data_IF_391116676070
#
_entry.id   IF_391116676070
#
_cell.length_a   1.000
_cell.length_b   1.000
_cell.length_c   1.000
_cell.angle_alpha   90.00
_cell.angle_beta   90.00
_cell.angle_gamma   90.00
#
_symmetry.space_group_name_H-M   'P 1'
#
loop_
_entity.id
_entity.type
_entity.pdbx_description
1 polymer ?
#
# COMPACT_ATOMS: atom_id res chain seq x y z
N UNK A 1 -5.92 18.95 0.76
CA UNK A 1 -7.05 18.34 1.16
C UNK A 1 -6.91 17.21 -0.22
N UNK A 2 -7.02 16.03 0.15
CA UNK A 2 -6.25 14.41 -0.66
C UNK A 2 -7.31 13.42 -0.66
N UNK A 3 -8.31 12.76 -1.51
CA UNK A 3 -8.55 11.35 -1.69
C UNK A 3 -7.59 10.62 -1.09
N UNK A 4 -7.98 9.97 0.15
CA UNK A 4 -7.14 8.91 0.93
C UNK A 4 -7.05 7.81 -0.32
N UNK A 5 -7.51 7.30 -1.55
CA UNK A 5 -7.04 6.30 -2.32
C UNK A 5 -7.47 6.89 -3.60
N UNK A 6 -6.69 6.22 -4.87
CA UNK A 6 -6.63 6.64 -6.14
C UNK A 6 -7.04 5.17 -7.08
N UNK A 7 -7.49 5.67 -8.40
CA UNK A 7 -7.80 4.54 -9.43
C UNK A 7 -8.20 3.20 -9.15
N UNK A 8 -9.57 3.82 -8.52
CA UNK A 8 -10.47 2.67 -7.68
C UNK A 8 -10.12 2.15 -6.99
N UNK A 9 -9.02 2.54 -5.87
CA UNK A 9 -8.76 1.65 -4.73
C UNK A 9 -7.32 0.82 -4.76
N UNK A 10 -7.15 0.94 -6.27
CA UNK A 10 -5.80 0.44 -6.00
C UNK A 10 -4.36 1.08 -5.74
N UNK A 11 -4.62 2.11 -5.57
CA UNK A 11 -3.19 3.41 -5.12
C UNK A 11 -3.97 3.97 -3.51
N UNK A 12 -3.31 3.95 -3.40
CA UNK A 12 -3.40 4.70 -1.83
C UNK A 12 -2.44 5.81 -1.45
N UNK A 13 -3.08 7.37 -1.35
CA UNK A 13 -2.53 8.44 -1.35
C UNK A 13 -1.85 8.53 -0.32
N UNK A 14 -1.71 7.79 1.21
CA UNK A 14 -0.48 7.65 2.04
C UNK A 14 0.20 6.42 2.19
N UNK A 15 1.16 6.61 1.96
CA UNK A 15 2.25 5.87 1.60
C UNK A 15 3.63 5.45 2.61
N UNK A 16 4.18 4.23 2.73
CA UNK A 16 5.56 4.28 3.79
C UNK A 16 6.95 5.38 3.50
N UNK A 17 6.72 5.89 2.35
CA UNK A 17 7.50 7.21 1.89
C UNK A 17 7.51 7.50 0.39
N UNK A 18 7.32 8.73 0.27
CA UNK A 18 6.69 9.28 -0.97
C UNK A 18 7.82 9.12 -1.91
N UNK A 19 7.32 8.85 -2.86
CA UNK A 19 8.58 8.82 -4.11
C UNK A 19 9.54 10.34 -4.54
N UNK A 20 8.62 11.08 -4.58
CA UNK A 20 9.21 12.56 -4.64
C UNK A 20 8.49 13.17 -3.35
N UNK A 21 9.46 14.52 -2.98
CA UNK A 21 9.05 15.32 -1.95
C UNK A 21 9.60 16.81 -2.46
N UNK A 22 8.10 17.29 -2.65
CA UNK A 22 8.23 18.67 -2.99
C UNK A 22 8.11 19.75 -1.61
N UNK A 23 7.50 19.07 -0.51
CA UNK A 23 7.22 19.80 0.80
C UNK A 23 7.39 18.88 2.21
N UNK A 24 8.91 19.22 2.76
CA UNK A 24 9.02 18.41 4.04
C UNK A 24 8.17 18.62 5.06
N UNK A 25 8.02 17.56 6.15
CA UNK A 25 7.68 17.97 7.40
C UNK A 25 7.64 18.97 7.94
N UNK A 26 8.41 20.14 7.63
CA UNK A 26 8.36 21.14 8.40
C UNK A 26 7.04 22.06 7.97
N UNK A 27 6.98 22.32 6.54
CA UNK A 27 6.02 23.10 5.74
C UNK A 27 4.67 22.33 6.04
N UNK A 28 4.87 21.27 6.25
CA UNK A 28 2.99 20.57 6.26
C UNK A 28 2.58 20.34 7.54
N UNK A 29 1.59 21.59 7.96
CA UNK A 29 0.70 21.33 9.24
C UNK A 29 -0.20 20.50 9.42
N UNK A 30 -1.04 20.45 8.21
CA UNK A 30 -2.21 19.79 8.04
C UNK A 30 -2.64 18.79 7.13
N UNK A 31 -3.21 17.84 7.58
CA UNK A 31 -3.48 16.82 6.58
C UNK A 31 -4.88 16.29 6.12
N UNK A 32 -6.08 16.35 5.57
CA UNK A 32 -7.29 16.00 5.50
C UNK A 32 -7.68 15.04 4.27
N UNK A 33 -8.01 14.12 4.80
CA UNK A 33 -8.80 12.87 3.63
C UNK A 33 -9.95 13.02 4.13
N UNK A 34 -10.89 12.31 3.15
CA UNK A 34 -12.44 11.67 3.34
C UNK A 34 -12.42 11.20 4.35
N UNK A 35 -11.37 10.11 5.44
CA UNK A 35 -11.57 9.73 6.24
C UNK A 35 -11.35 10.07 7.38
N UNK A 36 -10.67 11.34 7.63
CA UNK A 36 -10.83 12.53 8.92
C UNK A 36 -9.44 13.49 8.54
N UNK A 37 -9.40 14.37 9.25
CA UNK A 37 -7.78 15.67 9.73
C UNK A 37 -7.22 14.81 10.80
N UNK A 38 -6.00 15.21 10.14
CA UNK A 38 -4.60 15.21 11.21
C UNK A 38 -3.74 16.62 11.14
N UNK A 39 -3.77 16.87 12.59
CA UNK A 39 -3.31 18.16 12.77
C UNK A 39 -1.69 17.89 13.39
N UNK A 40 -0.47 18.08 12.43
CA UNK A 40 0.38 17.36 12.36
C UNK A 40 1.53 19.29 13.40
N UNK A 41 0.92 19.69 14.10
CA UNK A 41 1.08 20.67 14.56
C UNK A 41 1.98 19.98 15.94
N UNK A 42 3.55 20.59 16.61
CA UNK A 42 3.77 19.88 18.03
C UNK A 42 4.24 18.96 17.52
N UNK A 43 4.00 17.70 16.96
CA UNK A 43 4.15 16.35 16.76
C UNK A 43 5.47 16.26 16.12
N UNK A 44 5.98 15.09 17.06
CA UNK A 44 7.30 14.07 16.40
C UNK A 44 7.14 13.66 15.25
N UNK A 45 8.38 13.00 14.41
CA UNK A 45 7.72 12.29 12.99
C UNK A 45 6.79 10.84 13.47
N UNK A 46 7.04 10.50 14.72
CA UNK A 46 6.34 9.10 15.10
C UNK A 46 5.02 9.59 15.50
N UNK A 47 4.27 10.41 15.89
CA UNK A 47 3.57 10.99 16.58
C UNK A 47 2.89 11.75 15.23
N UNK A 48 3.30 12.26 14.44
CA UNK A 48 2.59 12.41 12.80
C UNK A 48 2.09 11.65 12.16
N UNK A 49 3.33 10.53 11.94
CA UNK A 49 2.91 9.44 11.45
C UNK A 49 1.83 8.15 12.07
N UNK A 50 1.51 8.47 13.49
CA UNK A 50 0.31 7.63 13.77
C UNK A 50 -0.57 8.33 13.67
N UNK A 51 -1.23 10.04 13.92
CA UNK A 51 -1.68 10.64 13.46
C UNK A 51 -2.40 10.35 12.41
N UNK A 52 -1.37 10.52 10.98
CA UNK A 52 -1.80 10.21 9.47
C UNK A 52 -2.27 9.02 9.64
N UNK A 53 -2.33 7.49 9.99
CA UNK A 53 -2.11 6.65 9.55
C UNK A 53 -3.55 6.33 10.12
N UNK A 54 -3.94 6.88 11.30
CA UNK A 54 -5.25 6.27 12.32
C UNK A 54 -6.39 7.29 11.63
N UNK A 55 -6.28 8.78 10.99
CA UNK A 55 -7.20 9.66 10.56
C UNK A 55 -6.97 10.02 9.58
N UNK A 56 -6.62 9.64 8.40
CA UNK A 56 -6.39 9.95 6.84
C UNK A 56 -6.18 8.81 6.22
N UNK A 57 -5.41 7.90 6.44
CA UNK A 57 -5.41 6.64 5.59
C UNK A 57 -6.63 6.02 5.18
N UNK A 58 -7.22 5.31 4.35
CA UNK A 58 -8.31 4.47 4.00
C UNK A 58 -8.01 3.23 4.64
N UNK A 59 -8.91 2.53 5.58
CA UNK A 59 -9.17 1.32 5.95
C UNK A 59 -8.37 0.10 5.19
N UNK A 60 -8.60 0.02 4.10
CA UNK A 60 -8.07 -1.43 3.24
C UNK A 60 -6.28 -0.64 2.93
N UNK A 61 -5.78 0.19 3.57
CA UNK A 61 -4.07 0.78 3.53
C UNK A 61 -3.95 0.54 4.84
N UNK A 62 -4.70 0.71 5.59
CA UNK A 62 -4.77 1.64 7.21
C UNK A 62 -3.39 0.46 7.91
N UNK A 63 -4.08 -0.97 7.97
CA UNK A 63 -3.18 -1.92 8.54
C UNK A 63 -2.19 -2.09 8.02
N UNK A 64 -1.51 -1.93 6.45
CA UNK A 64 -0.51 -2.38 6.20
C UNK A 64 0.57 -0.89 6.42
N UNK A 65 0.25 0.13 6.82
CA UNK A 65 1.15 1.37 7.05
C UNK A 65 1.17 0.85 8.49
N UNK A 66 0.41 0.49 9.47
CA UNK A 66 1.01 0.29 10.68
C UNK A 66 1.74 -0.70 10.56
N UNK A 67 1.87 -2.00 10.36
CA UNK A 67 2.01 -2.90 10.08
C UNK A 67 4.18 -2.55 9.31
N UNK A 68 4.33 -1.73 8.36
CA UNK A 68 5.34 -1.10 7.94
C UNK A 68 5.71 -0.09 9.42
N UNK A 69 4.95 1.18 9.74
CA UNK A 69 5.65 1.49 10.76
C UNK A 69 6.05 0.92 12.00
N UNK A 70 5.36 -0.29 12.48
CA UNK A 70 6.17 -1.08 13.67
C UNK A 70 7.33 -1.99 13.26
N UNK A 71 6.96 -2.48 11.97
CA UNK A 71 8.62 -2.99 11.48
C UNK A 71 9.38 -2.47 11.09
N UNK A 72 9.02 -0.61 10.38
CA UNK A 72 10.42 0.02 10.65
C UNK A 72 10.80 0.61 11.95
N UNK A 73 10.37 0.59 13.15
CA UNK A 73 10.64 1.33 14.58
C UNK A 73 11.49 0.20 15.11
N UNK A 74 11.42 -1.55 14.74
CA UNK A 74 12.31 -2.34 15.12
C UNK A 74 13.55 -2.56 14.51
N UNK A 75 13.39 -2.35 13.50
CA UNK A 75 14.65 -2.44 12.09
C UNK A 75 15.67 -1.03 11.66
N UNK A 76 14.74 -0.08 12.04
CA UNK A 76 15.70 1.26 11.08
C UNK A 76 17.27 1.66 11.90
N UNK A 77 18.03 1.96 11.53
CA UNK A 77 19.14 2.60 12.42
C UNK A 77 19.02 3.55 13.29
N UNK A 78 17.69 4.53 12.75
CA UNK A 78 17.91 5.63 13.24
C UNK A 78 16.09 5.78 13.46
N UNK A 79 16.09 6.24 14.93
CA UNK A 79 14.73 6.05 15.73
C UNK A 79 13.94 7.36 15.59
N UNK A 80 14.26 8.56 15.33
CA UNK A 80 13.82 9.70 15.13
C UNK A 80 12.39 9.58 14.12
N UNK A 81 13.09 9.10 12.81
CA UNK A 81 12.21 8.82 11.42
C UNK A 81 12.67 7.47 11.28
N UNK A 82 11.75 6.41 12.00
CA UNK A 82 11.98 4.82 11.71
C UNK A 82 11.81 4.94 10.03
N UNK A 83 12.57 4.23 9.23
CA UNK A 83 12.14 3.65 7.94
C UNK A 83 13.07 2.32 7.54
N UNK A 84 12.65 1.55 7.03
CA UNK A 84 13.33 0.19 6.36
C UNK A 84 13.27 0.84 5.15
N UNK A 85 14.92 1.18 4.23
CA UNK A 85 14.90 1.40 3.48
C UNK A 85 14.93 0.10 2.03
N UNK A 86 14.87 -0.69 2.46
CA UNK A 86 14.64 -1.85 1.73
C UNK A 86 13.17 -2.09 1.32
N UNK A 87 12.15 -1.57 1.89
CA UNK A 87 10.82 -1.70 1.72
C UNK A 87 10.07 -0.59 1.70
N UNK A 88 11.27 1.09 1.90
CA UNK A 88 10.26 2.09 1.88
C UNK A 88 9.37 2.56 0.76
N UNK A 89 9.72 2.21 -0.70
CA UNK A 89 9.27 2.01 -1.52
C UNK A 89 8.86 0.99 -2.41
N UNK A 90 8.51 0.17 -1.63
CA UNK A 90 8.14 -1.24 -2.08
C UNK A 90 6.31 -1.10 -2.68
N UNK A 91 5.91 0.28 -2.04
CA UNK A 91 4.19 -0.06 -3.09
C UNK A 91 4.05 0.70 -3.99
N UNK A 92 5.13 1.68 -4.63
CA UNK A 92 5.37 2.26 -6.06
C UNK A 92 5.81 1.25 -6.85
N UNK A 93 6.64 0.04 -6.23
CA UNK A 93 7.16 -1.14 -7.21
C UNK A 93 6.13 -1.81 -7.54
N UNK A 94 5.36 -2.41 -6.43
CA UNK A 94 4.53 -3.09 -6.41
C UNK A 94 3.47 -2.76 -7.23
N UNK A 95 3.21 -0.86 -7.54
CA UNK A 95 1.69 -0.74 -8.92
C UNK A 95 2.64 -0.79 -9.95
N UNK A 96 3.50 -0.32 -10.02
CA UNK A 96 4.26 -0.92 -11.61
C UNK A 96 4.52 -1.92 -12.04
N UNK A 97 4.56 -3.16 -11.10
CA UNK A 97 4.77 -4.54 -11.37
C UNK A 97 3.16 -5.48 -11.69
N UNK A 98 2.24 -4.75 -10.92
CA UNK A 98 1.07 -5.62 -10.63
C UNK A 98 -0.36 -4.66 -10.98
N UNK A 99 -0.03 -3.24 -10.75
CA UNK A 99 -1.64 -2.29 -11.27
C UNK A 99 -2.05 -1.94 -10.21
N UNK A 100 -1.65 -2.28 -8.62
CA UNK A 100 -1.79 -1.81 -7.35
C UNK A 100 -0.69 -2.13 -6.47
N UNK A 101 -1.16 -0.91 -5.21
CA UNK A 101 -0.16 -1.07 -3.93
C UNK A 101 -0.68 -2.24 -3.02
N UNK A 102 -1.72 -2.83 -3.21
CA UNK A 102 -2.59 -3.86 -2.26
C UNK A 102 -1.77 -5.15 -2.67
N UNK A 103 -1.30 -5.93 -1.98
CA UNK A 103 -1.01 -7.18 -1.88
C UNK A 103 -1.71 -8.02 -2.71
N UNK A 104 -3.32 -7.76 -2.38
CA UNK A 104 -4.49 -8.54 -3.34
C UNK A 104 -4.81 -8.64 -4.28
N UNK A 105 -4.29 -7.51 -5.03
CA UNK A 105 -4.87 -7.44 -6.29
C UNK A 105 -4.52 -8.39 -7.32
N UNK A 106 -3.33 -9.53 -7.38
CA UNK A 106 -2.85 -10.19 -7.87
C UNK A 106 -3.91 -11.52 -7.82
N UNK A 107 -4.62 -11.62 -6.91
CA UNK A 107 -5.76 -13.01 -6.99
C UNK A 107 -6.37 -12.87 -8.49
N UNK A 108 -7.14 -11.50 -8.99
CA UNK A 108 -7.65 -12.01 -10.09
C UNK A 108 -6.88 -12.09 -11.43
N UNK A 109 -5.58 -12.11 -11.97
CA UNK A 109 -5.33 -12.39 -12.71
C UNK A 109 -4.46 -13.75 -12.84
N UNK A 110 -4.03 -14.06 -11.87
CA UNK A 110 -3.40 -15.96 -11.43
C UNK A 110 -4.57 -16.17 -11.39
N UNK A 111 -5.84 -15.98 -10.40
CA UNK A 111 -6.72 -17.17 -10.55
C UNK A 111 -7.47 -17.27 -11.82
N UNK A 112 -7.81 -16.40 -12.90
CA UNK A 112 -8.08 -16.42 -14.15
C UNK A 112 -7.25 -16.95 -15.20
N UNK A 113 -5.79 -17.00 -15.51
CA UNK A 113 -5.35 -17.77 -16.04
C UNK A 113 -5.16 -19.16 -15.71
N UNK A 114 -4.82 -19.55 -14.33
CA UNK A 114 -4.76 -21.00 -13.64
C UNK A 114 -6.50 -21.56 -14.08
N UNK A 115 -7.70 -21.32 -13.83
CA UNK A 115 -8.71 -21.36 -14.62
C UNK A 115 -9.02 -21.62 -15.76
N UNK A 116 -8.21 -20.81 -16.37
CA UNK A 116 -8.39 -21.32 -18.16
C UNK A 116 -7.40 -22.60 -18.29
N UNK A 117 -6.16 -22.38 -17.59
CA UNK A 117 -5.35 -23.75 -17.79
C UNK A 117 -5.92 -24.67 -17.33
N UNK A 118 -6.56 -24.94 -16.27
CA UNK A 118 -7.22 -26.47 -16.01
C UNK A 118 -8.54 -26.90 -16.64
N UNK A 119 -8.85 -25.85 -17.00
CA UNK A 119 -9.68 -26.04 -18.45
C UNK A 119 -9.64 -26.92 -19.41
N UNK A 120 -8.37 -26.55 -19.87
CA UNK A 120 -8.11 -26.42 -21.09
C UNK A 120 -7.43 -28.00 -21.03
N UNK A 121 -6.94 -28.48 -19.82
CA UNK A 121 -6.45 -29.86 -19.58
C UNK A 121 -7.33 -30.82 -19.34
N UNK A 122 -8.95 -30.47 -18.75
CA UNK A 122 -9.65 -31.19 -18.50
C UNK A 122 -10.95 -31.39 -19.70
N UNK A 123 -10.38 -30.63 -20.85
CA UNK A 123 -10.98 -30.81 -22.33
C UNK A 123 -9.82 -31.90 -23.17
N UNK A 124 -9.35 -31.72 -23.28
CA UNK A 124 -7.91 -32.41 -23.93
C UNK A 124 -8.28 -33.91 -23.23
N UNK A 125 -8.37 -33.90 -21.70
CA UNK A 125 -8.59 -35.75 -21.26
C UNK A 125 -9.77 -36.29 -21.44
N UNK A 126 -10.91 -35.17 -21.86
CA UNK A 126 -11.83 -35.99 -22.15
C UNK A 126 -11.89 -36.34 -23.64
N UNK A 127 -11.60 -35.36 -24.28
CA UNK A 127 -11.53 -35.92 -26.01
C UNK A 127 -10.66 -37.07 -25.96
N UNK A 128 -9.47 -37.59 -25.45
CA UNK A 128 -8.41 -38.71 -25.30
C UNK A 128 -9.28 -39.91 -24.94
N UNK A 129 -10.04 -39.96 -23.60
CA UNK A 129 -11.01 -40.91 -23.74
C UNK A 129 -12.28 -41.75 -24.74
N UNK A 130 -12.50 -40.43 -25.71
CA UNK A 130 -14.12 -40.97 -26.44
C UNK A 130 -13.54 -41.67 -27.71
N UNK A 131 -12.21 -41.51 -28.29
CA UNK A 131 -11.98 -42.46 -29.11
C UNK A 131 -11.11 -43.99 -28.67
#
# INVERSE_FOLDING_TARGET
MTPSIAKGGKISAFVPMVSHVDHNEHSVQIMVSEQGLADLRAKSPKERARLIIEKCAHPTYRDELRDYFQHAQRVAFGQHTPHDLKQALSWHIRLQETGSMHPDHQTTKQTISKHAEETEHQIDQRIAIKN
#
